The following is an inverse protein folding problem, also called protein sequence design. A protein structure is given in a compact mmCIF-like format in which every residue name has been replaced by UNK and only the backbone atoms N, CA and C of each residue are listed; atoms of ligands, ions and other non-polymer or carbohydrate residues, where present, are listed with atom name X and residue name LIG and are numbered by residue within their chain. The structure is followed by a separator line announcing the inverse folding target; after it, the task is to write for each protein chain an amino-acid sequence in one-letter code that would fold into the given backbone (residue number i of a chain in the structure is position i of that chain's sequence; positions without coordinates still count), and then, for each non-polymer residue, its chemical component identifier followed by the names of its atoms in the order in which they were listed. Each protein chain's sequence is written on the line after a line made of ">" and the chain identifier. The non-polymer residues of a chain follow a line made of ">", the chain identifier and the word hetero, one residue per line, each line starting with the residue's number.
data_IF_189827516812
#
_entry.id   IF_189827516812
#
_cell.length_a   1.000
_cell.length_b   1.000
_cell.length_c   1.000
_cell.angle_alpha   90.00
_cell.angle_beta   90.00
_cell.angle_gamma   90.00
#
_symmetry.space_group_name_H-M   'P 1'
#
loop_
_entity.id
_entity.type
_entity.pdbx_description
1 polymer ?
#
# COMPACT_ATOMS: atom_id res chain seq x y z
N UNK A 1 -13.73 -15.86 5.04
CA UNK A 1 -12.33 -17.10 5.50
C UNK A 1 -12.57 -18.65 4.90
N UNK A 2 -13.38 -19.10 5.99
CA UNK A 2 -13.89 -20.71 5.86
C UNK A 2 -14.04 -21.02 4.31
N UNK A 3 -14.84 -20.49 3.51
CA UNK A 3 -15.49 -21.18 2.27
C UNK A 3 -14.07 -21.13 1.01
N UNK A 4 -13.01 -20.25 1.67
CA UNK A 4 -11.61 -19.66 0.63
C UNK A 4 -10.70 -21.10 1.59
N UNK A 5 -10.51 -21.00 2.49
CA UNK A 5 -9.44 -22.08 3.38
C UNK A 5 -10.17 -22.33 4.60
N UNK A 6 -10.59 -24.06 4.90
CA UNK A 6 -11.16 -24.15 6.35
C UNK A 6 -10.21 -24.09 7.21
N UNK A 7 -8.64 -24.35 6.76
CA UNK A 7 -7.61 -25.11 7.97
C UNK A 7 -7.74 -23.72 8.86
N UNK A 8 -7.43 -22.51 8.08
CA UNK A 8 -7.08 -21.08 8.82
C UNK A 8 -8.45 -20.44 9.18
N UNK A 9 -9.71 -21.05 9.30
CA UNK A 9 -11.21 -20.44 9.96
C UNK A 9 -11.37 -20.06 10.99
N UNK A 10 -11.34 -19.02 11.20
CA UNK A 10 -11.83 -18.99 13.07
C UNK A 10 -12.58 -19.00 13.54
N UNK A 11 -12.37 -19.25 14.97
CA UNK A 11 -13.62 -20.20 15.80
C UNK A 11 -14.54 -19.21 16.73
N UNK A 12 -15.58 -19.48 17.02
CA UNK A 12 -16.14 -19.27 18.05
C UNK A 12 -15.42 -18.56 19.16
N UNK A 13 -15.21 -17.44 19.75
CA UNK A 13 -14.37 -16.73 21.08
C UNK A 13 -13.20 -16.16 20.29
N UNK A 14 -12.68 -16.29 19.01
CA UNK A 14 -11.24 -15.45 17.96
C UNK A 14 -11.63 -14.35 17.81
N UNK A 15 -10.38 -13.75 18.29
CA UNK A 15 -10.72 -12.05 17.27
C UNK A 15 -9.92 -12.16 15.91
N UNK A 16 -10.82 -11.73 15.09
CA UNK A 16 -10.80 -12.05 13.67
C UNK A 16 -10.30 -10.53 13.26
N UNK A 17 -9.14 -10.43 12.87
CA UNK A 17 -8.50 -9.20 12.13
C UNK A 17 -9.41 -8.93 10.92
N UNK A 18 -10.08 -7.66 10.37
CA UNK A 18 -10.20 -7.16 8.82
C UNK A 18 -9.66 -5.50 9.08
N UNK A 19 -9.44 -5.41 7.44
CA UNK A 19 -9.12 -3.85 7.48
C UNK A 19 -10.53 -3.57 6.22
N UNK A 20 -11.08 -2.52 6.29
CA UNK A 20 -11.98 -2.25 5.07
C UNK A 20 -11.12 -1.78 3.93
N UNK A 21 -11.84 -2.55 3.04
CA UNK A 21 -11.28 -1.83 1.49
C UNK A 21 -12.62 -1.06 0.79
N UNK A 22 -12.78 -0.46 -0.42
CA UNK A 22 -13.15 0.39 -1.04
C UNK A 22 -13.57 -0.54 -1.96
N UNK A 23 -15.08 -0.23 -1.78
CA UNK A 23 -16.32 -0.96 -2.43
C UNK A 23 -17.09 0.03 -3.34
N UNK A 24 -18.40 -0.60 -3.68
CA UNK A 24 -19.44 0.94 -4.45
C UNK A 24 -19.58 1.56 -3.46
N UNK A 25 -20.75 2.91 -3.54
CA UNK A 25 -21.09 3.91 -2.93
C UNK A 25 -22.34 3.32 -2.24
N UNK A 26 -22.54 2.99 -1.12
CA UNK A 26 -23.57 2.59 -0.30
C UNK A 26 -23.04 1.68 0.03
N UNK A 27 -22.19 0.57 -0.09
CA UNK A 27 -22.24 -0.51 -0.19
C UNK A 27 -22.24 -0.98 1.38
N UNK A 28 -22.31 -1.79 2.35
CA UNK A 28 -22.67 -1.97 3.55
C UNK A 28 -20.94 -2.30 4.25
N UNK A 29 -21.27 -1.88 5.55
CA UNK A 29 -19.63 -1.97 6.22
C UNK A 29 -19.02 -3.89 6.18
N UNK A 30 -20.12 -4.16 6.77
CA UNK A 30 -19.53 -5.83 6.58
C UNK A 30 -19.25 -6.72 5.19
N UNK A 31 -19.86 -5.88 4.29
CA UNK A 31 -19.67 -6.28 2.65
C UNK A 31 -18.17 -5.86 1.83
N UNK A 32 -17.45 -5.07 3.03
CA UNK A 32 -15.98 -4.18 3.15
C UNK A 32 -15.14 -4.54 3.40
N UNK A 33 -15.42 -5.90 4.71
CA UNK A 33 -14.21 -5.91 5.72
C UNK A 33 -13.66 -7.05 4.50
N UNK A 34 -12.41 -7.23 4.72
CA UNK A 34 -11.72 -8.27 4.00
C UNK A 34 -10.65 -8.41 5.42
N UNK A 35 -9.86 -9.76 4.76
CA UNK A 35 -8.55 -10.39 5.37
C UNK A 35 -7.35 -9.37 5.12
N UNK A 36 -6.81 -8.68 5.57
CA UNK A 36 -5.50 -7.90 5.72
C UNK A 36 -4.16 -8.50 4.83
N UNK A 37 -4.19 -10.06 4.86
CA UNK A 37 -3.44 -10.26 4.59
C UNK A 37 -3.96 -10.84 2.83
N UNK A 38 -5.13 -10.73 2.75
CA UNK A 38 -5.66 -11.48 0.91
C UNK A 38 -5.70 -9.70 0.41
N UNK A 39 -5.93 -9.01 1.38
CA UNK A 39 -5.76 -7.19 0.88
C UNK A 39 -4.56 -7.05 -0.13
N UNK A 40 -3.32 -7.30 0.84
CA UNK A 40 -2.11 -7.00 0.29
C UNK A 40 -1.58 -8.14 -0.98
N UNK A 41 -2.16 -9.36 -0.84
CA UNK A 41 -1.63 -10.11 -2.27
C UNK A 41 -2.65 -9.63 -3.01
N UNK A 42 -3.92 -9.34 -3.05
CA UNK A 42 -4.80 -8.95 -4.31
C UNK A 42 -4.60 -7.42 -4.55
N UNK A 43 -3.81 -6.56 -3.79
CA UNK A 43 -3.76 -5.43 -3.72
C UNK A 43 -4.70 -4.95 -3.90
N UNK A 44 -5.90 -5.02 -3.19
CA UNK A 44 -6.96 -4.62 -3.50
C UNK A 44 -7.38 -3.52 -2.35
N UNK A 45 -7.44 -2.18 -3.36
CA UNK A 45 -7.49 -0.83 -2.36
C UNK A 45 -8.17 -0.98 -0.96
N UNK A 46 -7.53 -0.12 -0.22
CA UNK A 46 -8.21 0.20 1.36
C UNK A 46 -9.13 1.62 1.01
N UNK A 47 -10.24 1.69 1.82
CA UNK A 47 -10.71 3.10 1.98
C UNK A 47 -9.92 3.96 2.60
N UNK A 48 -9.23 4.92 2.31
CA UNK A 48 -8.82 6.25 3.29
C UNK A 48 -9.82 7.23 3.95
N UNK A 49 -11.14 7.12 3.26
CA UNK A 49 -12.19 7.89 3.98
C UNK A 49 -12.63 7.51 4.74
N UNK A 50 -13.17 6.03 4.72
CA UNK A 50 -13.77 5.23 5.78
C UNK A 50 -12.44 5.32 7.19
N UNK A 51 -11.47 5.47 7.34
CA UNK A 51 -10.92 5.27 8.68
C UNK A 51 -10.23 7.15 8.75
N UNK A 52 -10.42 8.11 7.57
CA UNK A 52 -10.26 9.26 8.06
C UNK A 52 -11.19 9.61 8.80
N UNK A 53 -12.67 9.60 8.17
CA UNK A 53 -14.19 9.78 8.92
C UNK A 53 -14.39 9.39 10.22
N UNK A 54 -14.36 7.70 10.04
CA UNK A 54 -14.80 6.98 10.93
C UNK A 54 -13.97 6.68 12.24
N UNK A 55 -12.79 6.59 12.07
CA UNK A 55 -11.54 6.32 13.30
C UNK A 55 -11.09 7.37 13.22
N UNK A 56 -10.84 8.31 12.94
CA UNK A 56 -9.64 9.13 13.22
C UNK A 56 -10.33 10.60 13.74
N UNK A 57 -11.28 11.13 12.53
CA UNK A 57 -11.99 12.21 12.69
C UNK A 57 -12.57 12.23 14.54
N UNK A 58 -13.05 11.78 14.91
CA UNK A 58 -13.96 11.36 16.19
C UNK A 58 -13.00 11.99 16.86
N UNK A 59 -12.23 11.21 17.24
CA UNK A 59 -11.20 11.42 18.19
C UNK A 59 -10.05 12.70 18.25
N UNK A 60 -9.80 13.28 16.86
CA UNK A 60 -9.39 14.28 17.01
C UNK A 60 -10.17 15.56 17.45
N UNK A 61 -11.62 15.60 17.10
CA UNK A 61 -12.28 16.73 17.02
C UNK A 61 -12.58 17.14 18.75
N UNK A 62 -12.75 15.31 19.19
CA UNK A 62 -12.95 15.58 20.77
C UNK A 62 -11.81 16.26 21.33
N UNK A 63 -10.84 16.42 21.00
CA UNK A 63 -9.34 16.63 21.74
C UNK A 63 -9.08 18.43 21.17
N UNK A 64 -9.26 18.43 20.11
CA UNK A 64 -8.84 19.80 19.45
C UNK A 64 -9.89 21.17 19.52
N UNK A 65 -11.25 20.47 19.63
CA UNK A 65 -12.82 21.47 19.66
C UNK A 65 -12.67 22.24 20.71
N UNK A 66 -12.03 22.32 21.97
CA UNK A 66 -11.87 22.80 23.14
C UNK A 66 -10.99 24.09 22.70
N UNK A 67 -10.05 23.66 21.77
CA UNK A 67 -8.88 24.12 21.93
C UNK A 67 -9.42 25.55 20.38
N UNK A 68 -9.40 24.99 19.40
CA UNK A 68 -9.84 25.11 18.23
C UNK A 68 -11.13 26.06 17.82
N UNK A 69 -11.50 26.81 17.15
CA UNK A 69 -13.16 27.31 16.95
C UNK A 69 -13.49 26.14 16.03
N UNK A 70 -12.82 26.05 15.08
CA UNK A 70 -13.25 25.35 14.02
C UNK A 70 -12.36 24.25 13.74
N UNK A 71 -12.05 23.14 14.53
CA UNK A 71 -10.95 21.99 14.39
C UNK A 71 -11.21 20.87 13.16
N UNK A 72 -11.87 21.09 12.74
CA UNK A 72 -12.43 20.18 11.44
C UNK A 72 -12.08 20.98 10.56
N UNK A 73 -12.69 22.09 9.92
CA UNK A 73 -11.90 22.90 8.91
C UNK A 73 -10.47 22.91 8.99
N UNK A 74 -9.79 23.00 9.84
CA UNK A 74 -8.71 22.96 9.68
C UNK A 74 -7.53 22.20 9.73
N UNK A 75 -8.12 20.83 9.91
CA UNK A 75 -7.32 19.50 10.52
C UNK A 75 -7.61 18.93 9.56
N UNK A 76 -9.16 18.59 8.92
CA UNK A 76 -9.72 17.63 7.89
C UNK A 76 -9.79 18.01 6.25
N UNK A 77 -9.92 19.61 6.22
CA UNK A 77 -10.09 19.94 5.64
C UNK A 77 -9.26 21.13 4.39
N UNK A 78 -8.84 21.43 3.55
CA UNK A 78 -7.95 22.03 3.41
C UNK A 78 -6.85 21.76 1.62
N UNK A 79 -6.44 22.38 2.07
CA UNK A 79 -5.09 22.36 0.45
C UNK A 79 -4.05 21.18 0.75
N UNK A 80 -4.55 20.97 2.21
CA UNK A 80 -2.87 20.06 2.66
C UNK A 80 -3.49 18.71 2.51
N UNK A 81 -4.83 18.16 2.38
CA UNK A 81 -5.39 17.24 1.90
C UNK A 81 -5.72 16.57 0.56
N UNK A 82 -5.40 17.59 -0.44
CA UNK A 82 -5.80 17.49 -1.63
C UNK A 82 -4.60 16.15 -2.55
N UNK A 83 -3.51 15.91 -2.11
CA UNK A 83 -3.13 14.80 -2.37
C UNK A 83 -3.75 13.64 -1.77
N UNK A 84 -4.17 12.92 -2.52
CA UNK A 84 -4.78 11.42 -2.44
C UNK A 84 -3.89 10.19 -3.29
N UNK A 85 -3.61 9.39 -2.69
CA UNK A 85 -2.87 8.25 -3.04
C UNK A 85 -3.68 7.15 -2.87
N UNK A 86 -4.06 6.48 -4.51
CA UNK A 86 -5.31 5.16 -4.21
C UNK A 86 -4.40 4.23 -4.92
N UNK A 87 -4.31 3.22 -4.19
CA UNK A 87 -3.39 1.83 -5.30
C UNK A 87 -4.12 1.51 -6.19
N UNK A 88 -4.36 1.03 -7.44
CA UNK A 88 -5.46 0.55 -8.21
C UNK A 88 -5.22 -0.72 -8.20
N UNK A 89 -6.55 -1.12 -8.10
CA UNK A 89 -6.69 -2.93 -8.17
C UNK A 89 -6.02 -3.78 -9.10
N UNK A 90 -5.41 -4.53 -8.33
CA UNK A 90 -4.99 -5.72 -9.43
C UNK A 90 -6.09 -6.87 -10.01
N UNK A 91 -5.91 -7.10 -11.10
CA UNK A 91 -6.09 -8.10 -12.12
C UNK A 91 -7.56 -8.77 -11.45
N UNK A 92 -8.76 -7.96 -11.27
CA UNK A 92 -10.03 -8.07 -10.90
C UNK A 92 -11.01 -7.76 -11.36
N UNK A 93 -12.15 -8.39 -12.58
CA UNK A 93 -13.01 -7.99 -13.62
C UNK A 93 -12.64 -7.26 -14.71
N UNK A 94 -13.01 -5.96 -14.63
CA UNK A 94 -12.75 -4.85 -15.60
C UNK A 94 -11.37 -4.89 -16.46
N UNK A 95 -10.37 -4.82 -15.17
CA UNK A 95 -8.79 -4.40 -15.12
C UNK A 95 -8.23 -5.54 -15.92
N UNK A 96 -9.06 -7.04 -15.66
CA UNK A 96 -7.83 -8.12 -16.90
C UNK A 96 -8.26 -7.46 -18.24
N UNK A 97 -8.95 -7.06 -19.11
CA UNK A 97 -8.97 -6.14 -20.29
C UNK A 97 -8.17 -4.76 -19.88
N UNK A 98 -7.91 -4.49 -19.28
CA UNK A 98 -7.23 -2.99 -19.31
C UNK A 98 -5.68 -3.35 -19.88
N UNK A 99 -5.61 -2.63 -20.94
CA UNK A 99 -4.03 -2.11 -21.45
C UNK A 99 -3.28 -1.26 -20.88
N UNK A 100 -2.19 -1.47 -19.59
CA UNK A 100 -1.15 -0.93 -18.93
C UNK A 100 -0.77 -0.04 -19.86
N UNK A 101 -0.72 0.99 -19.91
CA UNK A 101 0.04 2.44 -20.74
C UNK A 101 1.15 2.76 -19.83
N UNK A 102 2.48 3.01 -20.78
CA UNK A 102 3.67 2.94 -20.17
C UNK A 102 3.57 4.79 -19.78
N UNK A 103 3.82 5.34 -18.97
CA UNK A 103 3.60 6.71 -18.52
C UNK A 103 5.14 7.40 -18.06
N UNK A 104 5.23 8.54 -18.09
CA UNK A 104 7.16 9.07 -17.57
C UNK A 104 6.88 9.23 -16.14
N UNK A 105 8.00 8.98 -15.65
CA UNK A 105 8.75 8.42 -14.31
C UNK A 105 8.72 9.89 -13.75
N UNK A 106 8.74 11.50 -14.31
CA UNK A 106 8.75 12.71 -13.80
C UNK A 106 7.02 12.79 -13.63
N UNK A 107 6.67 13.40 -14.88
CA UNK A 107 5.39 13.83 -14.77
C UNK A 107 4.04 13.17 -15.03
N UNK A 108 4.01 11.43 -14.86
CA UNK A 108 2.70 10.86 -14.97
C UNK A 108 2.34 10.75 -16.64
N UNK A 109 2.55 12.27 -17.23
CA UNK A 109 1.96 11.85 -18.68
C UNK A 109 2.53 10.30 -19.60
N UNK A 110 1.65 10.19 -20.37
CA UNK A 110 0.90 8.54 -21.13
C UNK A 110 1.89 8.95 -21.84
N UNK A 111 3.14 7.97 -22.47
CA UNK A 111 3.99 7.75 -23.05
C UNK A 111 3.41 6.44 -24.42
N UNK A 112 3.39 7.19 -25.84
CA UNK A 112 3.15 5.77 -27.17
C UNK A 112 4.52 4.67 -26.76
N UNK A 113 5.75 5.21 -26.78
CA UNK A 113 7.45 4.17 -27.20
C UNK A 113 7.43 3.36 -26.16
N UNK A 114 7.51 1.83 -26.33
CA UNK A 114 7.43 1.04 -25.56
C UNK A 114 8.92 0.57 -24.80
N UNK A 115 10.02 1.66 -25.32
CA UNK A 115 11.39 1.98 -24.90
C UNK A 115 11.79 3.28 -23.83
N UNK A 116 10.41 3.91 -23.90
CA UNK A 116 10.65 5.34 -23.14
C UNK A 116 10.23 5.78 -21.71
N UNK A 117 11.35 6.07 -21.09
CA UNK A 117 11.41 6.02 -19.51
C UNK A 117 10.65 7.52 -19.12
N UNK A 118 11.17 8.28 -20.43
CA UNK A 118 10.84 9.72 -20.09
C UNK A 118 10.25 10.58 -20.84
N UNK A 119 8.96 11.46 -20.66
CA UNK A 119 8.58 12.49 -21.95
C UNK A 119 9.71 13.29 -22.66
N UNK A 120 9.88 13.98 -23.50
CA UNK A 120 10.22 14.85 -24.20
C UNK A 120 10.63 16.24 -23.30
N UNK A 121 9.31 16.84 -22.48
CA UNK A 121 9.75 17.37 -21.37
C UNK A 121 10.37 17.25 -20.26
N UNK A 122 10.80 15.96 -19.76
CA UNK A 122 11.51 15.67 -18.34
C UNK A 122 12.74 15.16 -19.02
N UNK A 123 12.70 14.98 -20.27
CA UNK A 123 14.41 14.74 -20.50
C UNK A 123 15.77 15.36 -19.78
N UNK A 124 15.59 16.47 -20.02
CA UNK A 124 16.31 17.40 -19.42
C UNK A 124 16.37 17.20 -18.00
N UNK A 125 15.58 16.56 -17.12
CA UNK A 125 16.11 16.31 -15.89
C UNK A 125 16.43 14.49 -15.34
N UNK A 126 16.52 13.83 -16.68
CA UNK A 126 17.28 12.37 -16.08
C UNK A 126 17.33 12.03 -15.15
N UNK A 127 19.05 12.48 -15.05
CA UNK A 127 19.95 12.04 -14.00
C UNK A 127 19.31 12.18 -12.47
N UNK A 128 18.70 13.44 -12.19
CA UNK A 128 17.88 13.67 -11.34
C UNK A 128 16.80 12.58 -11.35
N UNK A 129 15.78 12.68 -11.92
CA UNK A 129 14.92 11.54 -12.06
C UNK A 129 15.48 9.83 -11.68
N UNK A 130 16.69 9.64 -12.23
CA UNK A 130 17.37 8.31 -11.95
C UNK A 130 18.11 7.96 -10.47
N UNK A 131 18.62 9.34 -10.01
CA UNK A 131 19.28 9.12 -8.81
C UNK A 131 17.63 9.40 -7.76
N UNK A 132 17.17 9.83 -7.96
CA UNK A 132 15.61 9.65 -7.03
C UNK A 132 15.43 8.13 -7.11
N UNK A 133 15.03 7.67 -8.24
CA UNK A 133 14.89 5.69 -8.44
C UNK A 133 15.43 5.29 -7.57
N UNK A 134 16.87 5.24 -7.91
CA UNK A 134 18.00 4.17 -7.23
C UNK A 134 18.11 4.41 -5.71
N UNK A 135 17.79 5.55 -5.36
CA UNK A 135 17.91 6.08 -3.65
C UNK A 135 16.44 5.14 -3.35
N UNK A 136 15.12 5.51 -3.98
CA UNK A 136 13.96 4.98 -3.67
C UNK A 136 14.07 3.22 -3.09
N UNK A 137 14.58 2.68 -4.50
CA UNK A 137 15.40 1.29 -4.43
C UNK A 137 15.85 1.34 -3.16
N UNK A 138 16.83 1.62 -3.37
CA UNK A 138 18.45 1.40 -1.97
C UNK A 138 17.47 1.39 -0.56
N UNK A 139 16.71 2.49 -0.44
CA UNK A 139 15.91 2.30 0.49
C UNK A 139 14.70 1.17 0.97
N UNK A 140 14.38 1.05 0.21
CA UNK A 140 13.72 -0.41 -0.01
C UNK A 140 14.54 -1.86 0.29
N UNK A 141 15.31 -1.68 -0.06
CA UNK A 141 15.80 -2.92 -0.02
C UNK A 141 16.31 -3.15 1.39
N UNK A 142 17.13 -1.86 1.81
CA UNK A 142 17.34 -2.02 3.36
C UNK A 142 16.22 -2.34 4.09
N UNK A 143 15.32 -1.66 4.49
CA UNK A 143 14.13 -1.71 5.03
C UNK A 143 13.68 -3.44 4.55
N UNK A 144 13.90 -3.76 3.61
CA UNK A 144 13.44 -5.59 3.23
C UNK A 144 14.38 -6.04 4.27
N UNK A 145 16.00 -6.18 3.99
CA UNK A 145 16.70 -6.85 4.29
C UNK A 145 16.84 -6.64 6.14
N UNK A 146 16.38 -5.11 6.42
CA UNK A 146 16.37 -5.17 8.03
C UNK A 146 15.23 -6.07 8.66
N UNK A 147 13.82 -6.39 8.17
CA UNK A 147 12.82 -6.15 8.52
C UNK A 147 12.65 -8.04 8.26
N UNK A 148 13.70 -8.78 7.56
CA UNK A 148 13.50 -10.13 6.96
C UNK A 148 14.83 -10.75 7.92
N UNK A 149 15.99 -10.16 8.22
CA UNK A 149 17.04 -10.78 9.26
C UNK A 149 16.30 -10.79 10.46
N UNK A 150 15.56 -9.51 11.15
CA UNK A 150 15.29 -9.91 12.17
C UNK A 150 14.03 -10.65 12.55
N UNK A 151 13.43 -11.28 11.75
CA UNK A 151 12.30 -12.46 11.37
C UNK A 151 12.86 -13.73 11.52
N UNK A 152 14.41 -14.11 11.10
CA UNK A 152 15.79 -15.19 11.01
C UNK A 152 16.21 -14.91 12.44
N UNK A 153 16.08 -14.03 13.05
CA UNK A 153 16.77 -13.92 14.59
C UNK A 153 15.86 -14.03 15.70
N UNK A 154 14.85 -13.98 15.52
CA UNK A 154 13.39 -13.88 16.00
C UNK A 154 13.19 -15.56 16.25
N UNK A 155 13.28 -16.12 14.92
CA UNK A 155 12.92 -17.59 14.72
C UNK A 155 14.28 -18.39 15.11
N UNK A 156 15.32 -17.79 15.37
CA UNK A 156 16.47 -18.43 16.04
C UNK A 156 17.07 -19.56 14.87
N UNK A 157 16.88 -19.37 13.39
CA UNK A 157 17.07 -20.20 12.67
C UNK A 157 17.44 -19.17 11.38
N UNK A 158 18.41 -19.25 10.77
CA UNK A 158 19.19 -18.64 9.64
C UNK A 158 19.10 -19.71 8.13
N UNK A 159 18.77 -20.85 8.26
CA UNK A 159 18.98 -21.84 7.36
C UNK A 159 17.32 -22.51 6.84
N UNK A 160 16.51 -22.31 8.02
CA UNK A 160 15.41 -22.65 7.47
C UNK A 160 13.94 -21.68 7.23
N UNK A 161 12.94 -21.55 6.46
CA UNK A 161 12.21 -20.74 5.83
C UNK A 161 11.09 -20.62 7.03
N UNK A 162 10.87 -18.75 7.47
CA UNK A 162 10.29 -18.32 8.31
C UNK A 162 8.54 -18.54 8.03
N UNK A 163 8.10 -19.21 8.85
CA UNK A 163 6.90 -19.64 8.62
C UNK A 163 5.95 -18.99 10.17
N UNK A 164 6.35 -17.93 10.27
CA UNK A 164 5.61 -17.19 11.18
C UNK A 164 4.07 -16.39 11.02
N UNK A 165 3.17 -16.99 11.68
CA UNK A 165 1.34 -16.40 11.22
C UNK A 165 1.13 -14.80 12.79
N UNK A 166 2.31 -14.57 13.58
CA UNK A 166 1.45 -13.72 14.63
C UNK A 166 1.36 -12.40 13.98
N UNK A 167 0.04 -12.32 14.24
CA UNK A 167 -0.78 -11.10 13.97
C UNK A 167 -0.73 -9.95 14.69
N UNK A 168 -0.07 -10.15 16.29
CA UNK A 168 0.19 -9.03 17.33
C UNK A 168 1.93 -8.59 16.87
N UNK A 169 2.54 -9.47 16.01
CA UNK A 169 3.90 -8.82 15.84
C UNK A 169 3.87 -7.47 14.32
N UNK A 170 4.74 -6.84 15.07
CA UNK A 170 4.39 -5.69 13.90
C UNK A 170 5.44 -5.46 12.69
N UNK A 171 5.61 -6.58 12.73
CA UNK A 171 7.13 -6.97 11.42
C UNK A 171 5.56 -7.84 11.00
N UNK A 172 5.18 -8.51 10.90
CA UNK A 172 4.40 -9.56 10.34
C UNK A 172 3.58 -8.87 9.03
N UNK A 173 2.71 -8.17 9.17
CA UNK A 173 2.27 -7.22 7.98
C UNK A 173 3.16 -6.50 7.01
N UNK A 174 4.31 -5.44 7.69
CA UNK A 174 5.34 -4.83 7.26
C UNK A 174 6.38 -5.23 6.30
N UNK A 175 6.76 -6.97 6.69
CA UNK A 175 7.51 -7.40 5.91
C UNK A 175 7.06 -7.90 4.94
N UNK A 176 6.13 -7.99 4.32
CA UNK A 176 5.35 -8.72 3.01
C UNK A 176 5.28 -7.12 2.72
N UNK A 177 4.77 -6.21 3.24
CA UNK A 177 4.23 -4.97 2.12
C UNK A 177 5.81 -4.89 1.56
N UNK A 178 6.73 -4.60 2.68
CA UNK A 178 8.38 -4.06 2.14
C UNK A 178 8.80 -5.23 0.58
N UNK A 179 8.22 -6.53 1.20
CA UNK A 179 8.49 -6.95 -0.36
C UNK A 179 8.24 -6.65 -1.57
N UNK A 180 6.87 -6.30 -1.46
CA UNK A 180 5.99 -5.92 -2.60
C UNK A 180 6.43 -4.48 -3.29
N UNK A 181 6.71 -3.72 -2.60
CA UNK A 181 6.75 -2.38 -2.93
C UNK A 181 8.52 -2.30 -2.89
N UNK A 182 9.39 -3.39 -2.58
CA UNK A 182 10.61 -3.37 -3.42
C UNK A 182 10.76 -3.70 -4.54
N UNK A 183 9.77 -4.90 -4.13
CA UNK A 183 9.64 -5.74 -6.18
C UNK A 183 9.08 -4.92 -7.19
N UNK A 184 7.89 -4.32 -6.66
CA UNK A 184 7.32 -2.60 -7.46
C UNK A 184 8.58 -1.87 -7.76
N UNK A 185 9.60 -1.49 -7.04
CA UNK A 185 10.42 -0.02 -7.43
C UNK A 185 11.73 -0.55 -8.29
N UNK A 186 12.53 -2.16 -8.10
CA UNK A 186 12.88 -2.85 -8.96
C UNK A 186 12.04 -2.72 -10.80
N UNK A 187 11.06 -3.02 -10.87
CA UNK A 187 10.63 -3.15 -11.97
C UNK A 187 10.29 -1.68 -12.72
N UNK A 188 10.01 -0.41 -11.35
CA UNK A 188 10.83 0.44 -12.04
C UNK A 188 11.81 1.50 -12.13
N UNK A 189 12.91 0.40 -11.52
CA UNK A 189 14.02 1.15 -11.61
C UNK A 189 14.67 0.51 -13.24
N UNK A 190 14.09 -0.89 -13.83
CA UNK A 190 14.65 -1.38 -14.46
C UNK A 190 14.27 -0.69 -15.57
N UNK A 191 13.04 0.23 -16.04
CA UNK A 191 13.38 1.21 -17.00
C UNK A 191 13.91 1.87 -17.23
N UNK A 192 15.44 2.32 -16.69
CA UNK A 192 16.42 2.68 -16.88
C UNK A 192 17.79 2.06 -17.64
N UNK A 193 16.86 1.21 -18.05
CA UNK A 193 18.34 0.19 -18.60
C UNK A 193 18.83 0.37 -19.62
N UNK A 194 20.29 0.72 -19.60
CA UNK A 194 20.61 1.74 -20.73
C UNK A 194 21.29 0.39 -21.60
#
# INVERSE_FOLDING_TARGET
>A
MRKRDAATAPTVGDRVPYVIIKAAKGAKAYERSEDPIYVLDNNIPIDPQYYLENQISKPLLRIFEPILKNASRELLHGSHTRAVSISTPSNSGIMKFAKKQLTCLGCKAVISGSNQTLCSHCKGREAELYCKTVGNVSELEMLFGRLWTQCQECQGSLHQDVLCTSRDCPIFYRRRKAQKDMAEARVQLQRWDF
#
